data_IF_055036697404
#
_entry.id   IF_055036697404
#
_cell.length_a   1.000
_cell.length_b   1.000
_cell.length_c   1.000
_cell.angle_alpha   90.00
_cell.angle_beta   90.00
_cell.angle_gamma   90.00
#
_symmetry.space_group_name_H-M   'P 1'
#
loop_
_entity.id
_entity.type
_entity.pdbx_description
1 polymer ?
#
# COMPACT_ATOMS: atom_id res chain seq x y z
N UNK A 1 1.81 -35.20 -43.21
CA UNK A 1 2.85 -35.04 -41.91
C UNK A 1 3.43 -33.62 -41.77
N UNK A 2 3.46 -32.71 -42.94
CA UNK A 2 4.28 -31.33 -42.51
C UNK A 2 3.58 -30.45 -41.85
N UNK A 3 2.07 -31.04 -41.67
CA UNK A 3 0.98 -30.10 -40.88
C UNK A 3 1.61 -29.95 -38.76
N UNK A 4 1.91 -31.40 -38.72
CA UNK A 4 2.03 -31.93 -37.75
C UNK A 4 3.65 -31.38 -36.82
N UNK A 5 4.24 -31.77 -37.94
CA UNK A 5 5.93 -30.68 -37.83
C UNK A 5 5.98 -29.32 -37.69
N UNK A 6 4.89 -28.69 -38.47
CA UNK A 6 4.76 -27.61 -38.42
C UNK A 6 4.17 -26.78 -36.77
N UNK A 7 3.36 -27.97 -36.21
CA UNK A 7 2.31 -27.46 -35.22
C UNK A 7 3.33 -28.00 -33.77
N UNK A 8 4.09 -28.92 -33.75
CA UNK A 8 5.02 -29.39 -33.06
C UNK A 8 6.97 -28.62 -32.88
N UNK A 9 6.52 -27.38 -33.97
CA UNK A 9 7.46 -26.27 -33.81
C UNK A 9 7.00 -24.98 -33.47
N UNK A 10 5.82 -24.70 -33.72
CA UNK A 10 5.23 -23.96 -32.75
C UNK A 10 4.64 -23.84 -31.02
N UNK A 11 4.62 -25.44 -31.00
CA UNK A 11 4.37 -25.64 -29.82
C UNK A 11 5.51 -25.61 -28.86
N UNK A 12 6.67 -26.09 -29.94
CA UNK A 12 8.23 -26.24 -28.93
C UNK A 12 8.91 -24.66 -28.73
N UNK A 13 8.50 -23.36 -29.78
CA UNK A 13 9.01 -22.19 -29.86
C UNK A 13 7.83 -21.46 -28.56
N UNK A 14 6.87 -21.97 -28.09
CA UNK A 14 5.83 -20.98 -27.51
C UNK A 14 6.57 -21.53 -26.10
N UNK A 15 6.91 -23.06 -26.42
CA UNK A 15 7.46 -23.33 -24.69
C UNK A 15 8.96 -22.68 -24.47
N UNK A 16 9.82 -22.49 -25.31
CA UNK A 16 11.35 -21.81 -25.28
C UNK A 16 10.56 -20.10 -24.89
N UNK A 17 9.77 -19.70 -25.73
CA UNK A 17 9.96 -18.28 -25.43
C UNK A 17 9.20 -17.78 -23.94
N UNK A 18 8.04 -19.03 -23.41
CA UNK A 18 7.60 -18.88 -22.14
C UNK A 18 8.53 -18.95 -20.89
N UNK A 19 9.63 -20.43 -21.11
CA UNK A 19 10.51 -20.25 -20.34
C UNK A 19 11.55 -19.08 -20.40
N UNK A 20 12.26 -18.55 -21.33
CA UNK A 20 13.00 -17.48 -21.18
C UNK A 20 12.27 -16.40 -20.54
N UNK A 21 11.11 -16.35 -20.86
CA UNK A 21 10.14 -14.98 -20.06
C UNK A 21 10.29 -14.78 -18.51
N UNK A 22 10.01 -16.28 -18.31
CA UNK A 22 10.30 -16.96 -16.55
C UNK A 22 11.59 -16.71 -16.19
N UNK A 23 12.69 -16.91 -16.52
CA UNK A 23 14.16 -16.59 -16.40
C UNK A 23 14.38 -15.61 -16.02
N UNK A 24 13.74 -14.41 -16.84
CA UNK A 24 13.76 -12.75 -17.15
C UNK A 24 13.09 -12.22 -16.03
N UNK A 25 12.23 -12.76 -15.74
CA UNK A 25 11.04 -12.28 -14.60
C UNK A 25 12.09 -12.44 -13.14
N UNK A 26 12.49 -13.84 -13.27
CA UNK A 26 13.38 -14.18 -11.79
C UNK A 26 14.73 -13.10 -11.73
N UNK A 27 15.06 -13.24 -12.94
CA UNK A 27 16.82 -12.66 -12.87
C UNK A 27 16.34 -10.72 -12.47
N UNK A 28 15.22 -10.66 -12.95
CA UNK A 28 14.96 -8.81 -13.03
C UNK A 28 15.22 -8.93 -11.07
N UNK A 29 14.06 -9.61 -10.36
CA UNK A 29 13.87 -9.96 -8.91
C UNK A 29 14.62 -9.98 -8.10
N UNK A 30 15.74 -10.93 -8.71
CA UNK A 30 16.73 -11.15 -8.26
C UNK A 30 17.86 -10.13 -8.08
N UNK A 31 18.14 -9.68 -9.23
CA UNK A 31 18.60 -8.18 -9.66
C UNK A 31 18.18 -7.11 -8.75
N UNK A 32 16.66 -6.84 -8.66
CA UNK A 32 16.25 -5.60 -7.67
C UNK A 32 16.37 -5.87 -6.22
N UNK A 33 15.87 -6.82 -5.34
CA UNK A 33 16.26 -7.56 -4.53
C UNK A 33 17.63 -7.29 -3.76
N UNK A 34 18.94 -7.38 -4.43
CA UNK A 34 20.29 -7.22 -4.68
C UNK A 34 20.95 -5.92 -4.30
N UNK A 35 19.80 -5.28 -5.33
CA UNK A 35 19.93 -3.91 -4.93
C UNK A 35 19.41 -2.79 -3.87
N UNK A 36 18.49 -3.26 -3.42
CA UNK A 36 17.62 -2.81 -2.33
C UNK A 36 18.81 -3.33 -0.91
N UNK A 37 19.69 -4.60 -1.12
CA UNK A 37 20.25 -5.32 -0.11
C UNK A 37 21.41 -4.11 -0.04
N UNK A 38 22.35 -4.03 -0.91
CA UNK A 38 23.36 -3.42 -1.02
C UNK A 38 23.31 -2.34 -1.08
N UNK A 39 21.89 -1.40 -0.71
CA UNK A 39 21.83 0.01 -0.50
C UNK A 39 21.08 0.29 0.59
N UNK A 40 20.87 -0.81 1.46
CA UNK A 40 19.91 -0.19 2.45
C UNK A 40 20.79 0.44 3.79
N UNK A 41 22.05 0.05 4.52
CA UNK A 41 22.57 0.63 5.05
C UNK A 41 22.84 2.17 4.77
N UNK A 42 23.23 2.48 3.21
CA UNK A 42 23.27 4.05 3.15
C UNK A 42 22.26 4.88 4.14
N UNK A 43 22.87 5.82 4.32
CA UNK A 43 21.69 6.81 5.48
C UNK A 43 20.97 7.63 4.39
N UNK A 44 20.19 7.95 4.60
CA UNK A 44 18.61 7.84 3.88
C UNK A 44 18.38 9.77 3.88
N UNK A 45 18.18 10.68 2.88
CA UNK A 45 17.78 11.93 3.11
C UNK A 45 16.38 11.52 3.16
N UNK A 46 15.67 12.85 3.63
CA UNK A 46 13.99 12.92 3.92
C UNK A 46 13.60 13.63 2.67
N UNK A 47 12.37 13.49 1.87
CA UNK A 47 11.47 13.75 1.06
C UNK A 47 10.80 14.86 1.55
N UNK A 48 10.58 16.35 1.65
CA UNK A 48 10.05 17.05 2.09
C UNK A 48 9.00 17.41 1.70
N UNK A 49 9.16 17.78 0.25
CA UNK A 49 8.07 18.33 -0.73
C UNK A 49 8.30 17.46 -2.21
N UNK A 50 6.99 17.19 -2.85
CA UNK A 50 7.38 16.99 -3.78
C UNK A 50 6.08 17.39 -5.05
N UNK A 51 6.36 17.61 -5.64
CA UNK A 51 5.66 18.14 -7.01
C UNK A 51 5.85 17.27 -8.43
N UNK A 52 4.26 16.63 -8.83
CA UNK A 52 4.79 15.77 -9.81
C UNK A 52 3.53 16.36 -10.97
N UNK A 53 3.93 16.36 -12.03
CA UNK A 53 3.61 16.52 -13.00
C UNK A 53 3.45 15.24 -14.43
N UNK A 54 2.16 14.97 -14.19
CA UNK A 54 1.88 13.71 -14.98
C UNK A 54 1.31 14.11 -16.21
N UNK A 55 1.45 12.94 -17.14
CA UNK A 55 0.96 13.05 -18.47
C UNK A 55 1.09 11.00 -18.72
N UNK A 56 0.27 10.60 -19.88
CA UNK A 56 0.70 9.41 -20.03
C UNK A 56 -0.30 9.55 -21.63
N UNK A 57 0.84 9.00 -22.07
CA UNK A 57 0.39 8.41 -23.88
C UNK A 57 0.64 7.09 -24.11
N UNK A 58 -0.66 6.69 -24.33
CA UNK A 58 -0.59 4.99 -24.75
C UNK A 58 -0.07 4.38 -23.51
N UNK A 59 0.74 3.14 -23.33
CA UNK A 59 1.27 2.62 -22.08
C UNK A 59 2.25 3.15 -21.71
N UNK A 60 2.78 4.36 -21.60
CA UNK A 60 3.82 5.10 -21.10
C UNK A 60 3.50 6.46 -20.14
N UNK A 61 3.92 6.36 -19.62
CA UNK A 61 3.89 7.63 -18.38
C UNK A 61 5.28 8.19 -18.76
N UNK A 62 4.80 9.62 -19.35
CA UNK A 62 5.68 11.02 -18.79
C UNK A 62 5.85 12.06 -17.28
N UNK A 63 6.39 12.00 -16.56
CA UNK A 63 6.61 12.71 -15.67
C UNK A 63 7.92 13.62 -15.60
N UNK A 64 7.65 14.69 -15.10
CA UNK A 64 8.03 15.72 -14.46
C UNK A 64 7.94 15.78 -13.23
N UNK A 65 9.25 15.97 -12.19
CA UNK A 65 9.00 15.98 -10.70
C UNK A 65 10.04 16.96 -10.32
N UNK A 66 9.37 18.05 -9.14
CA UNK A 66 10.34 18.46 -8.55
C UNK A 66 10.27 18.39 -7.29
N UNK A 67 11.30 17.63 -6.55
CA UNK A 67 11.92 16.95 -5.22
C UNK A 67 12.76 18.07 -4.17
N UNK A 68 11.62 18.07 -3.00
CA UNK A 68 12.87 18.95 -2.17
C UNK A 68 12.87 17.70 -0.76
N UNK A 69 14.35 17.93 -0.79
CA UNK A 69 15.13 16.52 -0.32
C UNK A 69 15.85 17.45 1.23
N UNK A 70 15.92 16.62 1.96
CA UNK A 70 16.71 17.15 3.60
C UNK A 70 17.36 16.21 3.76
N UNK A 71 18.59 16.48 4.31
CA UNK A 71 19.30 15.46 5.55
C UNK A 71 18.79 15.75 6.85
N UNK A 72 18.04 14.89 7.80
CA UNK A 72 17.64 15.01 8.95
C UNK A 72 18.51 13.82 9.70
N UNK A 73 19.60 14.01 9.46
CA UNK A 73 20.73 13.17 10.08
C UNK A 73 21.59 14.20 10.75
N UNK A 74 21.83 14.15 12.09
CA UNK A 74 23.11 14.68 12.71
C UNK A 74 24.18 14.66 12.23
N UNK A 75 24.95 13.61 11.03
CA UNK A 75 26.05 13.31 10.58
C UNK A 75 26.00 13.97 8.78
N UNK A 76 26.67 14.67 8.13
CA UNK A 76 26.93 14.47 6.89
C UNK A 76 26.67 13.32 6.15
N UNK A 77 25.63 13.71 4.84
CA UNK A 77 25.52 12.95 4.12
C UNK A 77 26.31 12.89 2.58
N UNK A 78 27.23 11.92 2.15
CA UNK A 78 27.79 12.08 1.29
C UNK A 78 27.18 11.99 -0.09
N UNK A 79 26.06 11.30 -0.16
CA UNK A 79 25.67 11.04 -1.50
C UNK A 79 24.03 11.08 -1.41
N UNK A 80 23.41 11.40 -2.42
CA UNK A 80 21.93 11.62 -2.03
C UNK A 80 20.89 10.21 -2.78
N UNK A 81 20.42 9.68 -2.53
CA UNK A 81 20.24 8.59 -3.16
C UNK A 81 17.86 8.28 -2.90
N UNK A 82 17.98 8.13 -4.35
CA UNK A 82 16.55 7.96 -4.55
C UNK A 82 16.52 6.81 -5.45
N UNK A 83 14.82 6.32 -4.98
CA UNK A 83 14.40 5.19 -6.18
C UNK A 83 13.57 6.05 -7.01
N UNK A 84 13.55 5.00 -8.27
CA UNK A 84 12.53 5.12 -9.46
C UNK A 84 12.56 4.19 -10.21
N UNK A 85 11.32 3.54 -10.73
CA UNK A 85 11.33 2.47 -11.29
C UNK A 85 12.45 2.11 -12.70
N UNK A 86 12.40 0.67 -12.49
CA UNK A 86 13.92 0.62 -13.67
C UNK A 86 13.78 0.83 -14.52
N UNK A 87 12.87 0.74 -15.11
CA UNK A 87 12.04 0.64 -17.07
C UNK A 87 12.00 2.40 -17.10
N UNK A 88 11.48 3.39 -16.44
CA UNK A 88 11.58 4.52 -16.19
C UNK A 88 12.69 5.10 -16.52
N UNK A 89 12.96 5.73 -17.55
CA UNK A 89 14.38 6.49 -18.83
C UNK A 89 14.74 7.84 -17.93
N UNK A 90 15.49 8.42 -17.44
CA UNK A 90 15.71 9.42 -16.97
C UNK A 90 16.32 10.54 -17.97
N UNK A 91 15.41 11.15 -18.81
CA UNK A 91 15.93 12.18 -19.93
C UNK A 91 17.08 13.17 -19.13
N UNK A 92 16.52 14.21 -18.21
CA UNK A 92 17.33 15.09 -17.41
C UNK A 92 17.08 15.20 -15.81
N UNK A 93 18.11 15.45 -14.91
CA UNK A 93 18.01 15.61 -13.88
C UNK A 93 19.05 16.83 -13.75
N UNK A 94 18.43 17.98 -12.96
CA UNK A 94 19.25 19.27 -12.42
C UNK A 94 18.86 19.83 -11.33
N UNK A 95 19.50 20.54 -11.14
CA UNK A 95 19.81 21.06 -9.94
C UNK A 95 19.31 22.52 -10.32
N UNK A 96 18.82 23.95 -9.50
CA UNK A 96 18.68 25.07 -10.46
C UNK A 96 18.91 25.70 -12.24
N UNK A 97 18.38 24.35 -12.51
CA UNK A 97 18.41 24.14 -14.46
C UNK A 97 19.43 23.71 -14.68
N UNK A 98 20.72 23.36 -14.00
CA UNK A 98 21.77 23.23 -14.28
C UNK A 98 21.92 21.88 -14.50
N UNK A 99 22.44 20.84 -15.52
CA UNK A 99 22.68 19.37 -15.02
C UNK A 99 23.35 18.75 -14.16
N UNK A 100 23.11 18.03 -13.42
CA UNK A 100 23.56 17.10 -12.25
C UNK A 100 23.77 15.79 -12.64
N UNK A 101 25.22 15.34 -12.57
CA UNK A 101 25.52 13.76 -13.10
C UNK A 101 25.46 12.88 -11.78
N UNK A 102 24.69 11.65 -11.93
CA UNK A 102 23.75 10.58 -11.51
C UNK A 102 24.64 9.22 -11.86
N UNK A 103 24.22 8.15 -10.91
CA UNK A 103 24.86 7.06 -11.00
C UNK A 103 23.39 6.65 -11.09
N UNK A 104 23.41 5.40 -11.92
CA UNK A 104 22.00 4.20 -11.67
C UNK A 104 22.24 3.18 -11.79
N UNK A 105 21.71 2.14 -10.83
CA UNK A 105 22.03 0.85 -10.52
C UNK A 105 20.91 0.59 -10.37
N UNK A 106 19.47 0.01 -11.44
CA UNK A 106 18.45 -0.59 -11.30
C UNK A 106 17.73 0.54 -11.02
N UNK A 107 17.13 0.42 -10.18
CA UNK A 107 15.80 0.88 -9.20
C UNK A 107 16.56 2.12 -8.38
N UNK A 108 17.90 2.11 -8.37
CA UNK A 108 18.64 3.37 -7.44
C UNK A 108 19.26 4.06 -8.10
N UNK A 109 18.81 5.68 -7.70
CA UNK A 109 19.38 6.60 -8.52
C UNK A 109 20.84 7.12 -7.32
N UNK A 110 21.78 7.47 -7.54
CA UNK A 110 22.61 7.97 -6.55
C UNK A 110 23.29 9.21 -7.27
N UNK A 111 23.26 10.60 -6.64
CA UNK A 111 23.60 11.80 -6.66
C UNK A 111 24.55 12.29 -6.08
N UNK A 112 26.05 11.88 -6.90
CA UNK A 112 27.04 12.62 -5.95
C UNK A 112 27.40 14.11 -5.56
N UNK A 113 26.09 14.02 -4.14
CA UNK A 113 26.47 15.55 -4.04
C UNK A 113 26.07 15.48 -2.51
N UNK A 114 26.98 16.20 -1.78
CA UNK A 114 27.42 16.25 -0.26
C UNK A 114 25.91 17.14 0.40
N UNK A 115 25.31 16.87 1.83
CA UNK A 115 24.77 17.50 2.72
C UNK A 115 24.92 17.58 3.93
N UNK A 116 25.38 18.53 4.21
CA UNK A 116 25.66 19.01 5.54
C UNK A 116 24.03 18.69 6.34
N UNK A 117 24.33 18.23 7.94
CA UNK A 117 23.04 18.52 9.09
C UNK A 117 21.84 18.98 8.10
N UNK A 118 20.77 18.97 7.93
CA UNK A 118 19.57 20.05 8.19
C UNK A 118 19.86 20.55 6.72
N UNK A 119 20.58 20.47 6.35
CA UNK A 119 20.81 21.11 4.72
C UNK A 119 19.26 20.60 3.23
N UNK A 120 18.85 21.66 2.85
CA UNK A 120 18.18 20.70 2.20
C UNK A 120 18.57 20.97 0.57
N UNK A 121 17.95 20.14 -0.49
CA UNK A 121 18.95 20.27 -1.86
C UNK A 121 17.43 20.34 -2.71
N UNK A 122 17.12 20.92 -3.64
CA UNK A 122 15.94 21.04 -4.75
C UNK A 122 16.69 20.29 -5.79
N UNK A 123 15.68 19.19 -6.34
CA UNK A 123 15.98 18.65 -7.61
C UNK A 123 14.83 18.34 -8.99
N UNK A 124 15.73 18.85 -10.16
CA UNK A 124 13.81 18.30 -11.54
C UNK A 124 14.39 17.28 -11.57
N UNK A 125 13.60 16.44 -12.12
CA UNK A 125 13.39 14.79 -12.59
C UNK A 125 12.95 14.88 -13.91
N UNK A 126 13.20 14.84 -14.91
CA UNK A 126 11.97 14.48 -16.10
C UNK A 126 12.70 12.69 -16.78
N UNK A 127 11.29 12.34 -16.58
CA UNK A 127 11.69 11.02 -17.27
C UNK A 127 9.98 10.20 -17.61
N UNK A 128 10.78 9.14 -18.45
CA UNK A 128 9.55 8.47 -19.59
C UNK A 128 9.80 7.08 -19.30
N UNK A 129 8.29 6.92 -19.91
CA UNK A 129 8.35 4.81 -19.79
C UNK A 129 7.51 4.33 -19.52
N UNK A 130 7.63 2.65 -19.29
CA UNK A 130 6.52 2.06 -19.15
C UNK A 130 7.31 1.56 -17.54
N UNK A 131 5.96 0.73 -17.26
CA UNK A 131 6.02 0.60 -15.37
C UNK A 131 6.66 -1.17 -15.53
N UNK A 132 7.61 -1.20 -15.07
CA UNK A 132 8.35 -2.41 -14.81
C UNK A 132 7.41 -3.00 -13.79
N UNK A 133 6.53 -3.80 -13.15
CA UNK A 133 6.04 -3.98 -12.30
C UNK A 133 6.32 -5.19 -10.58
N UNK A 134 7.68 -6.37 -11.48
CA UNK A 134 8.56 -7.07 -10.63
C UNK A 134 8.89 -6.31 -10.03
N UNK A 135 9.47 -5.25 -9.97
CA UNK A 135 9.59 -4.65 -8.67
C UNK A 135 8.78 -4.40 -7.18
N UNK A 136 7.77 -4.32 -7.79
CA UNK A 136 6.15 -4.85 -6.83
C UNK A 136 6.10 -5.83 -5.47
N UNK A 137 7.00 -6.74 -6.41
CA UNK A 137 7.06 -8.56 -5.66
C UNK A 137 8.05 -9.22 -5.09
N UNK A 138 9.05 -8.11 -4.63
CA UNK A 138 10.26 -8.22 -4.18
C UNK A 138 10.19 -8.99 -3.05
N UNK A 139 9.31 -8.60 -1.94
CA UNK A 139 9.03 -9.08 -0.45
C UNK A 139 8.32 -10.40 -0.35
N UNK A 140 7.72 -11.07 -1.84
CA UNK A 140 7.06 -12.21 -1.98
C UNK A 140 7.72 -13.62 -2.53
N UNK A 141 8.01 -13.85 -1.35
CA UNK A 141 8.97 -15.69 -2.03
C UNK A 141 8.60 -15.93 -3.28
N UNK A 142 9.29 -17.05 -3.80
CA UNK A 142 9.14 -18.08 -4.80
C UNK A 142 7.85 -18.80 -4.79
N UNK A 143 8.17 -19.65 -3.89
CA UNK A 143 7.10 -20.07 -3.28
C UNK A 143 4.89 -19.90 -3.88
N UNK A 144 5.34 -18.84 -3.13
CA UNK A 144 4.14 -17.70 -3.15
C UNK A 144 3.70 -16.84 -4.52
N UNK A 145 4.44 -16.72 -5.05
CA UNK A 145 4.76 -16.36 -6.58
C UNK A 145 4.57 -17.20 -7.36
N UNK A 146 4.88 -18.41 -7.47
CA UNK A 146 4.37 -19.76 -8.12
C UNK A 146 3.21 -20.58 -7.53
N UNK A 147 3.41 -19.93 -6.44
CA UNK A 147 1.86 -21.30 -5.85
C UNK A 147 1.03 -21.18 -6.48
N UNK A 148 0.14 -22.41 -7.00
CA UNK A 148 -0.75 -23.25 -7.66
C UNK A 148 -1.85 -23.73 -7.05
N UNK A 149 -1.61 -23.90 -5.25
CA UNK A 149 -2.41 -24.50 -4.58
C UNK A 149 -3.59 -23.53 -4.34
N UNK A 150 -3.09 -22.38 -3.73
CA UNK A 150 -3.99 -21.70 -3.00
C UNK A 150 -4.64 -20.75 -3.69
N UNK A 151 -4.72 -20.52 -4.90
CA UNK A 151 -5.62 -20.03 -6.07
C UNK A 151 -4.60 -18.63 -5.78
N UNK A 152 -3.94 -18.44 -5.24
CA UNK A 152 -3.43 -16.81 -5.04
C UNK A 152 -2.11 -16.58 -6.19
N UNK A 153 -1.54 -17.50 -6.79
CA UNK A 153 -0.28 -17.46 -7.72
C UNK A 153 -0.69 -16.27 -8.50
N UNK A 154 0.33 -14.97 -8.56
CA UNK A 154 0.65 -14.00 -9.40
C UNK A 154 0.40 -14.20 -10.48
N UNK A 155 1.44 -15.04 -11.21
CA UNK A 155 1.75 -15.51 -12.42
C UNK A 155 0.44 -16.23 -13.27
N UNK A 156 -0.17 -17.04 -12.39
CA UNK A 156 -0.89 -18.32 -13.32
C UNK A 156 -2.29 -17.15 -13.45
N UNK A 157 -2.27 -16.42 -12.85
CA UNK A 157 -3.79 -15.54 -12.60
C UNK A 157 -3.91 -14.32 -13.98
N UNK A 158 -2.62 -14.42 -13.95
CA UNK A 158 -2.17 -12.81 -14.89
C UNK A 158 -2.43 -11.35 -14.17
N UNK A 159 -2.26 -11.46 -12.82
CA UNK A 159 -2.36 -10.65 -12.02
C UNK A 159 -1.03 -9.35 -12.04
N UNK A 160 -2.04 -8.11 -12.25
CA UNK A 160 -1.36 -7.41 -11.87
C UNK A 160 -1.34 -6.17 -10.97
N UNK A 161 0.04 -5.26 -11.04
CA UNK A 161 -0.11 -4.34 -9.88
C UNK A 161 0.11 -3.18 -10.26
N UNK A 162 0.25 -2.85 -11.13
CA UNK A 162 -0.07 -1.37 -12.16
C UNK A 162 -0.62 -1.57 -13.49
N UNK A 163 -1.47 -0.55 -13.95
CA UNK A 163 -2.09 -0.42 -14.99
C UNK A 163 -1.59 1.17 -15.63
N UNK A 164 -1.32 0.83 -16.98
CA UNK A 164 -1.26 2.36 -17.48
C UNK A 164 -1.80 1.76 -19.13
N UNK A 165 -2.68 1.93 -18.91
CA UNK A 165 -3.42 1.45 -20.74
C UNK A 165 -4.38 2.83 -21.22
N UNK A 166 -5.00 2.73 -22.31
CA UNK A 166 -5.75 3.55 -22.38
C UNK A 166 -7.09 3.71 -21.92
N UNK A 167 -7.74 2.56 -21.57
CA UNK A 167 -9.39 2.69 -20.96
C UNK A 167 -9.36 3.48 -19.47
N UNK A 168 -7.88 2.38 -18.81
CA UNK A 168 -7.53 2.30 -17.31
C UNK A 168 -5.86 2.34 -16.73
N UNK A 169 -6.06 3.42 -16.00
CA UNK A 169 -4.66 3.76 -15.25
C UNK A 169 -4.52 3.69 -13.84
N UNK A 170 -3.38 2.47 -13.28
CA UNK A 170 -3.59 2.43 -11.37
C UNK A 170 -2.12 2.67 -11.35
N UNK A 171 -1.82 3.52 -10.56
CA UNK A 171 -0.17 3.30 -10.17
C UNK A 171 -0.31 3.90 -8.85
N UNK A 172 0.30 2.71 -8.25
CA UNK A 172 1.00 2.99 -6.52
C UNK A 172 2.22 3.34 -5.88
N UNK A 173 2.27 3.84 -4.94
CA UNK A 173 3.53 4.13 -4.38
C UNK A 173 4.99 3.09 -4.89
N UNK A 174 3.97 1.62 -4.55
CA UNK A 174 5.00 0.15 -4.69
C UNK A 174 5.44 0.36 -6.37
N UNK A 175 5.11 1.06 -7.03
CA UNK A 175 5.50 0.79 -8.40
C UNK A 175 6.53 1.77 -9.04
N UNK A 176 6.81 2.57 -7.73
CA UNK A 176 8.11 3.49 -7.98
C UNK A 176 8.04 4.19 -9.35
N UNK A 177 6.66 4.85 -9.68
CA UNK A 177 5.84 6.17 -10.65
C UNK A 177 6.82 6.91 -10.73
N UNK A 178 7.01 7.41 -9.31
CA UNK A 178 7.78 8.92 -8.99
C UNK A 178 8.80 8.39 -7.71
N UNK A 179 9.88 9.70 -7.91
CA UNK A 179 11.63 9.31 -7.16
C UNK A 179 10.65 9.55 -5.80
N UNK A 180 11.27 8.40 -5.33
CA UNK A 180 11.10 7.76 -3.41
C UNK A 180 12.11 7.71 -2.49
N UNK A 181 12.55 8.60 -1.72
CA UNK A 181 13.34 8.14 -1.05
C UNK A 181 13.98 7.20 -0.15
N UNK A 182 12.93 6.74 0.09
CA UNK A 182 12.43 4.98 0.90
C UNK A 182 12.12 4.51 -0.26
N UNK A 183 12.63 2.33 -0.11
CA UNK A 183 12.10 1.73 -0.59
C UNK A 183 10.25 1.53 -0.78
N UNK A 184 9.54 1.45 -0.87
CA UNK A 184 8.24 1.34 -0.51
C UNK A 184 7.90 -0.38 -0.26
N UNK A 185 9.17 -1.19 -0.64
CA UNK A 185 9.03 -2.44 -0.09
C UNK A 185 10.31 -3.25 0.22
N UNK A 186 10.40 -4.06 1.26
CA UNK A 186 11.46 -4.05 2.02
C UNK A 186 11.55 -5.81 1.85
N UNK A 187 12.63 -6.71 0.92
CA UNK A 187 12.85 -7.93 0.63
C UNK A 187 13.00 -8.71 1.59
N UNK A 188 14.31 -7.53 2.47
CA UNK A 188 14.96 -8.77 4.13
C UNK A 188 14.04 -8.54 5.46
N UNK A 189 13.47 -7.35 5.51
CA UNK A 189 12.40 -7.17 6.70
C UNK A 189 11.44 -6.73 6.09
N UNK A 190 10.34 -7.16 5.37
CA UNK A 190 9.12 -7.04 4.87
C UNK A 190 8.31 -6.30 5.81
N UNK A 191 7.78 -6.71 7.29
CA UNK A 191 7.58 -5.67 8.24
C UNK A 191 8.36 -4.84 8.73
N UNK A 192 9.54 -4.24 7.83
CA UNK A 192 9.97 -3.21 9.18
C UNK A 192 9.88 -2.26 7.56
N UNK A 193 9.36 -1.67 6.87
CA UNK A 193 9.03 -0.31 6.20
C UNK A 193 9.23 1.12 6.14
N UNK A 194 10.25 1.26 5.98
CA UNK A 194 10.34 2.75 6.44
C UNK A 194 9.49 3.56 5.46
N UNK A 195 8.98 4.64 6.09
CA UNK A 195 8.12 5.53 5.48
C UNK A 195 8.27 6.43 5.46
N UNK A 196 8.27 7.15 4.63
CA UNK A 196 8.50 8.97 4.60
C UNK A 196 7.37 9.88 4.20
N UNK A 197 7.21 10.95 5.22
CA UNK A 197 6.38 11.67 4.96
C UNK A 197 6.25 13.00 4.42
N UNK A 198 5.37 13.11 3.29
CA UNK A 198 5.90 14.35 2.29
C UNK A 198 4.75 14.91 1.94
N UNK A 199 5.06 16.65 1.64
CA UNK A 199 3.54 16.98 1.05
C UNK A 199 3.73 16.77 -0.25
N UNK A 200 2.74 16.66 -1.00
CA UNK A 200 2.32 16.22 -2.54
C UNK A 200 1.71 17.28 -2.93
N UNK A 201 1.82 17.66 -4.27
CA UNK A 201 1.39 18.29 -5.43
C UNK A 201 1.50 17.49 -6.50
N UNK A 202 0.37 16.42 -6.69
CA UNK A 202 -0.06 16.06 -8.20
C UNK A 202 -0.82 16.66 -9.08
N UNK A 203 0.03 17.07 -10.44
CA UNK A 203 -0.96 17.56 -11.25
C UNK A 203 -1.04 16.62 -12.52
N UNK A 204 -2.22 16.12 -13.23
CA UNK A 204 -2.22 15.54 -14.39
C UNK A 204 -2.78 15.84 -15.23
N UNK A 205 -2.25 15.94 -15.89
CA UNK A 205 -2.92 16.74 -17.53
C UNK A 205 -3.35 15.58 -18.18
N UNK A 206 -4.56 15.59 -18.93
CA UNK A 206 -5.23 14.63 -19.39
C UNK A 206 -6.25 15.35 -20.23
N UNK A 207 -6.43 15.03 -21.66
CA UNK A 207 -6.86 15.45 -22.91
C UNK A 207 -8.33 15.13 -22.63
N UNK A 208 -9.04 13.97 -21.95
CA UNK A 208 -10.15 13.51 -21.85
C UNK A 208 -10.79 13.05 -20.39
N UNK A 209 -12.30 12.93 -20.93
CA UNK A 209 -13.02 13.32 -19.85
C UNK A 209 -13.45 12.10 -18.53
N UNK A 210 -12.25 11.22 -18.69
CA UNK A 210 -12.22 10.16 -17.50
C UNK A 210 -12.17 10.78 -16.43
N UNK A 211 -12.36 9.86 -14.99
CA UNK A 211 -12.22 10.50 -14.14
C UNK A 211 -11.04 10.31 -13.37
N UNK A 212 -10.42 11.08 -12.75
CA UNK A 212 -9.25 10.94 -11.99
C UNK A 212 -8.86 10.90 -10.49
N UNK A 213 -8.35 9.80 -10.27
CA UNK A 213 -8.59 9.89 -8.20
C UNK A 213 -7.43 10.20 -7.94
N UNK A 214 -6.95 10.67 -6.70
CA UNK A 214 -5.58 10.56 -5.90
C UNK A 214 -5.85 10.88 -4.60
N UNK A 215 -5.00 10.87 -4.04
CA UNK A 215 -4.94 11.29 -2.14
C UNK A 215 -4.73 12.93 -2.69
N UNK A 216 -5.27 13.77 -1.78
CA UNK A 216 -5.36 15.38 -1.55
C UNK A 216 -7.01 15.91 -2.12
N UNK A 217 -7.13 16.79 -2.08
CA UNK A 217 -8.01 17.82 -2.22
C UNK A 217 -8.45 17.97 -3.98
N UNK A 218 -8.88 17.90 -4.87
CA UNK A 218 -8.71 17.94 -6.28
C UNK A 218 -9.50 19.40 -6.70
N UNK A 219 -8.70 20.24 -7.69
CA UNK A 219 -8.99 21.46 -8.48
C UNK A 219 -8.59 21.47 -10.17
N UNK A 220 -9.42 21.62 -10.62
CA UNK A 220 -9.26 21.64 -11.82
C UNK A 220 -8.54 23.06 -12.47
N UNK A 221 -7.68 23.01 -13.89
CA UNK A 221 -7.07 24.20 -14.33
C UNK A 221 -6.76 23.85 -15.90
N UNK A 222 -7.59 24.50 -16.15
CA UNK A 222 -7.90 24.27 -18.18
C UNK A 222 -7.80 22.02 -18.11
N UNK A 223 -6.88 21.62 -18.78
CA UNK A 223 -7.23 20.01 -19.26
C UNK A 223 -6.25 19.49 -17.99
N UNK A 224 -5.94 20.60 -16.65
CA UNK A 224 -5.12 19.77 -15.83
C UNK A 224 -5.47 19.39 -14.32
N UNK A 225 -6.10 18.57 -14.11
CA UNK A 225 -6.35 18.43 -12.58
C UNK A 225 -5.50 18.65 -11.35
N UNK A 226 -5.52 18.75 -10.45
CA UNK A 226 -4.57 19.09 -9.42
C UNK A 226 -4.87 18.72 -8.24
N UNK A 227 -4.00 17.81 -7.54
CA UNK A 227 -4.64 17.75 -5.72
C UNK A 227 -3.24 17.78 -5.16
N UNK A 228 -3.71 18.66 -3.95
CA UNK A 228 -3.00 18.96 -2.62
C UNK A 228 -3.23 18.62 -1.50
N UNK A 229 -2.35 17.78 -1.42
CA UNK A 229 -2.53 17.20 0.52
C UNK A 229 -2.28 18.12 1.30
N UNK A 230 -3.69 18.25 2.32
CA UNK A 230 -3.18 19.05 3.87
C UNK A 230 -2.31 18.66 4.77
N UNK A 231 -2.57 17.13 4.51
CA UNK A 231 -1.51 16.27 5.70
C UNK A 231 -0.32 15.55 4.68
N UNK A 232 0.42 15.52 6.03
CA UNK A 232 1.75 14.64 5.20
C UNK A 232 1.57 13.31 4.91
N UNK A 233 1.64 12.48 3.68
CA UNK A 233 1.53 11.55 3.27
C UNK A 233 2.68 10.64 3.15
N UNK A 234 2.58 9.18 3.52
CA UNK A 234 3.87 8.04 3.24
C UNK A 234 3.79 8.26 1.56
N UNK A 235 3.18 8.30 0.80
CA UNK A 235 2.69 7.92 -0.61
C UNK A 235 1.75 8.34 -1.28
N UNK A 236 1.30 8.62 -2.60
CA UNK A 236 0.11 9.15 -3.49
C UNK A 236 -0.01 8.11 -4.40
N UNK A 237 -1.42 7.46 -4.87
CA UNK A 237 -1.82 6.71 -5.78
C UNK A 237 -2.36 7.39 -6.88
N UNK A 238 -2.43 6.96 -8.12
CA UNK A 238 -3.28 7.75 -9.19
C UNK A 238 -4.19 6.70 -9.78
N UNK A 239 -5.26 6.80 -9.84
CA UNK A 239 -6.31 5.95 -10.55
C UNK A 239 -7.17 7.43 -11.61
N UNK A 240 -7.15 6.69 -13.26
CA UNK A 240 -7.44 7.24 -14.12
C UNK A 240 -8.44 6.00 -14.74
N UNK A 241 -10.05 6.50 -15.28
CA UNK A 241 -11.05 5.22 -15.74
C UNK A 241 -12.48 6.24 -15.54
N UNK A 242 -13.24 5.01 -16.45
CA UNK A 242 -14.97 5.52 -16.49
C UNK A 242 -15.47 5.25 -15.21
N UNK A 243 -15.27 6.04 -14.25
CA UNK A 243 -15.89 5.80 -13.08
C UNK A 243 -17.20 6.12 -12.67
N UNK A 244 -18.26 6.13 -12.26
CA UNK A 244 -19.54 6.56 -11.81
C UNK A 244 -19.12 7.01 -10.24
N UNK A 245 -19.61 8.09 -9.70
CA UNK A 245 -19.40 8.39 -8.23
C UNK A 245 -20.64 8.19 -7.78
N UNK A 246 -21.12 7.61 -6.06
CA UNK A 246 -21.43 7.94 -5.34
C UNK A 246 -21.06 8.80 -4.08
N UNK A 247 -21.60 9.47 -2.98
CA UNK A 247 -20.87 10.24 -2.53
C UNK A 247 -21.86 10.19 -1.23
N UNK A 248 -21.46 10.46 0.56
CA UNK A 248 -21.73 10.56 1.59
C UNK A 248 -21.32 11.48 2.27
N UNK A 249 -21.43 12.37 2.60
CA UNK A 249 -20.90 12.94 4.26
C UNK A 249 -21.41 12.83 5.62
N UNK A 250 -19.96 12.48 6.00
CA UNK A 250 -19.88 11.86 7.99
C UNK A 250 -19.02 12.70 8.34
N UNK A 251 -20.34 13.40 9.39
CA UNK A 251 -19.44 14.28 9.93
C UNK A 251 -17.73 14.96 9.43
N UNK A 252 -18.32 15.97 8.14
CA UNK A 252 -17.25 16.68 7.35
C UNK A 252 -16.29 15.97 7.18
N UNK A 253 -16.36 14.79 6.74
CA UNK A 253 -15.77 14.00 5.92
C UNK A 253 -16.44 13.54 4.67
N UNK A 254 -16.02 13.43 3.83
CA UNK A 254 -16.49 13.44 2.79
C UNK A 254 -16.53 11.81 1.91
N UNK A 255 -16.82 10.67 2.04
CA UNK A 255 -17.04 9.62 1.85
C UNK A 255 -17.48 9.24 0.32
N UNK A 256 -16.59 8.72 -0.52
CA UNK A 256 -17.11 8.52 -2.23
C UNK A 256 -16.72 6.98 -2.59
N UNK A 257 -17.39 6.63 -3.30
CA UNK A 257 -17.48 5.44 -4.00
C UNK A 257 -17.57 5.75 -5.57
N UNK A 258 -16.08 5.00 -5.62
CA UNK A 258 -15.80 4.90 -7.47
C UNK A 258 -16.29 3.99 -8.13
N UNK A 259 -17.08 3.35 -8.92
CA UNK A 259 -17.46 1.93 -9.40
C UNK A 259 -17.42 2.25 -10.81
N UNK A 260 -16.78 1.23 -11.62
CA UNK A 260 -16.89 1.21 -13.31
C UNK A 260 -18.48 1.49 -13.78
N UNK A 261 -18.58 2.07 -14.76
CA UNK A 261 -19.92 2.22 -15.55
C UNK A 261 -20.83 1.20 -15.26
N UNK A 262 -22.11 1.44 -15.07
CA UNK A 262 -23.02 -0.21 -14.66
C UNK A 262 -22.11 -1.01 -13.66
N UNK A 263 -21.37 -0.70 -12.66
CA UNK A 263 -20.80 -1.56 -11.87
C UNK A 263 -21.21 -1.43 -10.29
N UNK A 264 -22.42 -1.88 -9.52
CA UNK A 264 -23.23 -1.49 -8.76
C UNK A 264 -23.53 -2.31 -7.31
N UNK A 265 -21.63 -3.17 -7.27
CA UNK A 265 -22.20 -4.16 -6.84
C UNK A 265 -22.24 -3.99 -5.58
N UNK A 266 -21.60 -3.05 -4.57
CA UNK A 266 -21.35 -2.36 -3.39
C UNK A 266 -22.87 -2.09 -2.79
N UNK A 267 -23.89 -1.05 -3.09
CA UNK A 267 -24.88 -0.07 -2.38
C UNK A 267 -25.98 -1.16 -2.44
N UNK A 268 -26.25 -2.34 -4.10
CA UNK A 268 -27.36 -2.64 -3.98
C UNK A 268 -27.67 -4.24 -2.91
N UNK A 269 -26.04 -4.63 -2.13
CA UNK A 269 -26.21 -5.48 -0.95
C UNK A 269 -26.86 -4.98 0.31
N UNK A 270 -26.92 -3.46 0.25
CA UNK A 270 -27.54 -2.86 1.44
C UNK A 270 -28.72 -2.25 1.19
N UNK A 271 -29.67 -2.37 0.90
CA UNK A 271 -31.31 -1.98 0.62
C UNK A 271 -32.10 -1.38 1.97
N UNK A 272 -31.77 -1.56 2.70
CA UNK A 272 -32.19 -1.38 3.91
C UNK A 272 -31.97 -0.24 4.66
N UNK A 273 -30.73 -0.09 4.59
CA UNK A 273 -29.65 1.19 5.51
C UNK A 273 -29.26 2.43 4.59
N UNK A 274 -29.82 2.64 3.27
CA UNK A 274 -29.11 3.59 2.75
C UNK A 274 -30.06 5.19 3.30
N UNK A 275 -30.87 4.93 4.02
CA UNK A 275 -31.22 6.33 4.44
C UNK A 275 -30.85 6.87 5.66
N UNK A 276 -30.74 5.73 6.27
CA UNK A 276 -29.62 5.74 7.77
C UNK A 276 -28.17 5.99 7.44
N UNK A 277 -27.95 5.35 6.61
CA UNK A 277 -26.17 4.89 6.53
C UNK A 277 -25.77 6.17 6.92
N UNK A 278 -25.33 7.82 6.97
CA UNK A 278 -24.52 8.37 6.98
C UNK A 278 -24.61 8.68 8.43
N UNK A 279 -25.57 8.85 9.41
CA UNK A 279 -25.56 9.00 10.48
C UNK A 279 -25.12 7.83 11.41
N UNK A 280 -25.23 6.14 10.69
CA UNK A 280 -24.31 4.95 11.30
C UNK A 280 -23.04 5.24 11.03
N UNK A 281 -22.50 5.76 10.02
CA UNK A 281 -21.09 5.99 10.14
C UNK A 281 -20.57 7.02 11.04
N UNK A 282 -21.26 7.90 11.09
CA UNK A 282 -21.03 9.19 12.00
C UNK A 282 -20.96 8.20 13.45
N UNK A 283 -21.74 7.75 13.45
CA UNK A 283 -21.56 6.75 15.08
C UNK A 283 -20.45 6.34 15.40
N UNK A 284 -20.23 5.20 14.19
CA UNK A 284 -19.19 4.12 13.96
C UNK A 284 -17.77 4.91 13.79
N UNK A 285 -17.75 5.95 13.02
CA UNK A 285 -16.39 6.65 13.37
C UNK A 285 -15.95 7.46 14.34
N UNK A 286 -17.27 8.50 15.53
CA UNK A 286 -17.18 8.60 16.85
C UNK A 286 -16.62 7.94 17.75
N UNK A 287 -17.11 7.15 17.89
CA UNK A 287 -16.76 5.55 18.53
C UNK A 287 -14.91 5.22 18.45
N UNK A 288 -14.99 4.95 17.09
CA UNK A 288 -13.52 4.75 17.08
C UNK A 288 -12.76 5.88 17.29
N UNK A 289 -12.76 7.01 16.97
CA UNK A 289 -11.89 8.28 17.48
C UNK A 289 -12.12 8.44 18.52
N UNK A 290 -12.90 7.99 19.58
CA UNK A 290 -13.23 8.25 21.02
C UNK A 290 -12.10 6.87 21.93
N UNK A 291 -11.92 5.70 20.81
CA UNK A 291 -11.47 4.54 21.47
C UNK A 291 -10.07 5.02 21.11
N UNK A 292 -9.33 5.65 19.50
CA UNK A 292 -8.36 5.95 19.43
C UNK A 292 -7.38 7.28 20.29
N UNK A 293 -8.20 8.33 20.50
CA UNK A 293 -8.05 9.24 21.18
C UNK A 293 -7.71 10.34 20.47
N UNK A 294 -8.01 10.18 19.05
CA UNK A 294 -7.67 11.11 18.13
C UNK A 294 -8.99 10.99 17.12
N UNK A 295 -8.94 12.23 16.05
CA UNK A 295 -9.83 12.69 15.17
C UNK A 295 -9.21 12.00 13.61
N UNK A 296 -10.09 11.27 12.84
CA UNK A 296 -9.88 10.94 11.68
C UNK A 296 -9.17 12.13 10.83
N UNK A 297 -7.91 11.79 10.59
CA UNK A 297 -7.10 13.55 9.90
C UNK A 297 -7.47 13.99 8.67
N UNK A 298 -8.02 13.56 7.93
CA UNK A 298 -8.44 13.77 6.43
C UNK A 298 -9.86 14.25 5.95
N UNK A 299 -9.81 14.45 5.32
CA UNK A 299 -11.26 15.49 4.79
C UNK A 299 -12.18 14.41 4.12
N UNK A 300 -11.59 13.62 3.29
CA UNK A 300 -12.10 12.58 2.42
C UNK A 300 -11.50 11.34 2.11
N UNK A 301 -12.45 10.46 1.89
CA UNK A 301 -12.15 8.93 1.71
C UNK A 301 -12.70 8.29 0.44
N UNK A 302 -11.71 7.68 -0.22
CA UNK A 302 -11.89 7.21 -1.62
C UNK A 302 -12.20 5.96 -1.47
N UNK A 303 -13.10 5.21 -1.93
CA UNK A 303 -13.48 3.92 -2.14
C UNK A 303 -13.43 3.48 -3.85
N UNK A 304 -12.09 3.15 -4.47
CA UNK A 304 -12.15 2.91 -6.00
C UNK A 304 -12.14 1.49 -6.58
N UNK A 305 -13.23 1.15 -7.45
CA UNK A 305 -12.91 -0.28 -7.90
C UNK A 305 -11.81 -0.02 -8.77
N UNK A 306 -11.17 -1.55 -8.74
CA UNK A 306 -10.01 -1.69 -9.70
C UNK A 306 -10.08 -3.16 -10.25
N UNK A 307 -9.70 -3.37 -11.79
CA UNK A 307 -10.37 -4.82 -12.21
C UNK A 307 -9.66 -5.42 -11.39
N UNK A 308 -10.23 -7.44 -12.09
CA UNK A 308 -9.92 -8.43 -11.09
C UNK A 308 -8.47 -8.63 -11.35
N UNK A 309 -7.97 -7.73 -12.24
CA UNK A 309 -6.46 -8.71 -12.17
C UNK A 309 -5.73 -8.13 -11.37
N UNK A 310 -6.27 -6.77 -10.95
CA UNK A 310 -5.30 -6.05 -9.79
C UNK A 310 -5.29 -7.03 -8.48
N UNK A 311 -3.78 -6.83 -8.43
CA UNK A 311 -3.43 -7.59 -6.78
C UNK A 311 -3.30 -6.53 -5.86
N UNK A 312 -4.14 -6.32 -5.23
CA UNK A 312 -3.73 -6.23 -4.12
C UNK A 312 -3.20 -7.07 -3.18
N UNK A 313 -1.80 -7.85 -3.26
CA UNK A 313 -1.35 -8.79 -2.75
C UNK A 313 -1.39 -8.80 -1.23
N UNK A 314 -2.20 -9.92 -0.96
CA UNK A 314 -2.31 -9.85 0.76
C UNK A 314 -1.40 -10.19 1.08
N UNK A 315 -0.58 -9.56 1.87
CA UNK A 315 1.24 -9.65 2.80
C UNK A 315 0.12 -10.48 3.77
N UNK A 316 1.17 -11.57 4.32
CA UNK A 316 0.49 -11.81 5.68
C UNK A 316 0.96 -10.82 6.97
N UNK A 317 1.24 -9.62 6.65
CA UNK A 317 1.31 -8.69 8.24
C UNK A 317 0.80 -7.43 7.47
N UNK A 318 -0.20 -7.63 6.74
CA UNK A 318 -0.98 -6.57 6.32
C UNK A 318 -2.30 -7.29 7.05
N UNK A 319 -3.13 -6.34 8.12
CA UNK A 319 -4.38 -7.37 8.47
C UNK A 319 -5.50 -7.00 7.42
N UNK A 320 -5.28 -6.14 5.65
CA UNK A 320 -6.36 -6.37 5.18
C UNK A 320 -5.58 -6.87 3.74
N UNK A 321 -6.85 -7.58 3.21
CA UNK A 321 -6.98 -7.64 2.05
C UNK A 321 -6.92 -6.78 0.64
N UNK A 322 -7.44 -5.68 0.98
CA UNK A 322 -7.77 -4.48 0.03
C UNK A 322 -6.14 -3.65 -0.26
N UNK A 323 -6.12 -2.77 -0.55
CA UNK A 323 -4.92 -1.86 -1.15
C UNK A 323 -5.45 -0.45 -0.06
N UNK A 324 -5.44 -0.27 1.12
CA UNK A 324 -5.63 0.73 1.90
C UNK A 324 -4.74 1.60 1.76
N UNK A 325 -4.69 2.72 1.73
CA UNK A 325 -3.70 3.72 1.84
C UNK A 325 -4.50 4.87 2.35
N UNK A 326 -3.96 5.98 2.90
CA UNK A 326 -4.67 7.23 3.56
C UNK A 326 -5.23 7.80 2.32
N UNK A 327 -6.76 7.88 2.90
CA UNK A 327 -7.59 8.89 1.48
C UNK A 327 -7.69 7.50 0.58
N UNK A 328 -7.66 6.73 0.93
CA UNK A 328 -8.01 5.69 -0.45
C UNK A 328 -7.98 4.56 0.48
N UNK A 329 -8.83 3.58 -1.08
CA UNK A 329 -8.64 2.04 -0.58
C UNK A 329 -9.25 1.73 -2.15
N UNK A 330 -8.53 0.52 -2.47
CA UNK A 330 -9.10 -0.10 -3.69
C UNK A 330 -9.56 -1.43 -3.44
N UNK A 331 -11.15 -1.40 -4.09
CA UNK A 331 -12.08 -2.28 -3.59
C UNK A 331 -12.20 -2.89 -5.42
N UNK A 332 -12.12 -5.12 -5.39
CA UNK A 332 -12.02 -5.44 -6.82
C UNK A 332 -13.52 -5.22 -7.42
N UNK A 333 -12.93 -5.24 -8.53
CA UNK A 333 -14.83 -5.35 -9.20
C UNK A 333 -15.48 -6.39 -9.58
N UNK A 334 -15.31 -7.64 -8.34
CA UNK A 334 -15.90 -8.81 -8.14
C UNK A 334 -15.94 -8.81 -6.62
N UNK A 335 -16.57 -8.75 -6.06
CA UNK A 335 -16.82 -8.32 -4.18
C UNK A 335 -15.92 -9.81 -3.63
N UNK A 336 -16.50 -10.73 -4.39
CA UNK A 336 -16.18 -12.32 -4.12
C UNK A 336 -14.43 -12.51 -4.37
N UNK A 337 -13.43 -11.92 -4.81
CA UNK A 337 -12.08 -12.36 -4.73
C UNK A 337 -11.27 -11.54 -3.62
N UNK A 338 -11.68 -10.66 -2.68
CA UNK A 338 -11.73 -10.57 -1.36
C UNK A 338 -12.40 -10.82 -0.40
N UNK A 339 -12.05 -11.16 0.89
CA UNK A 339 -13.40 -11.46 2.00
C UNK A 339 -13.62 -10.31 2.46
N UNK A 340 -12.77 -9.47 2.86
CA UNK A 340 -13.45 -8.26 3.46
C UNK A 340 -14.47 -7.21 3.25
N UNK A 341 -14.12 -7.19 1.19
CA UNK A 341 -15.49 -6.83 0.31
C UNK A 341 -16.52 -7.88 0.18
N UNK A 342 -16.34 -9.13 0.05
CA UNK A 342 -17.22 -9.90 -0.10
C UNK A 342 -18.53 -9.96 0.85
N UNK A 343 -19.45 -8.80 0.94
CA UNK A 343 -20.55 -8.28 1.84
C UNK A 343 -21.51 -9.13 1.28
N UNK A 344 -21.77 -9.98 0.15
CA UNK A 344 -22.76 -10.85 0.22
C UNK A 344 -22.91 -11.95 1.32
N UNK A 345 -21.26 -12.73 1.36
CA UNK A 345 -21.12 -13.94 2.18
C UNK A 345 -21.01 -13.09 3.38
N UNK A 346 -20.51 -11.96 3.92
CA UNK A 346 -20.55 -11.56 5.35
C UNK A 346 -22.08 -11.34 5.76
N UNK A 347 -22.89 -10.89 5.11
CA UNK A 347 -24.45 -11.23 5.44
C UNK A 347 -24.98 -12.00 5.29
N UNK A 348 -24.67 -13.21 4.68
CA UNK A 348 -24.57 -14.46 4.76
C UNK A 348 -24.50 -15.52 6.45
N UNK A 349 -23.09 -14.93 6.35
CA UNK A 349 -22.64 -15.83 7.39
C UNK A 349 -23.12 -15.07 8.73
N UNK A 350 -23.17 -13.63 9.01
CA UNK A 350 -23.64 -13.05 10.07
C UNK A 350 -25.29 -13.53 10.21
N UNK A 351 -25.92 -13.41 9.51
CA UNK A 351 -27.06 -14.30 9.58
C UNK A 351 -27.56 -15.65 10.10
N UNK A 352 -26.51 -16.43 9.89
CA UNK A 352 -26.82 -17.51 10.28
C UNK A 352 -26.13 -17.75 11.45
N UNK A 353 -25.09 -17.02 12.16
CA UNK A 353 -25.18 -16.76 13.80
C UNK A 353 -26.13 -16.65 14.28
N UNK A 354 -26.92 -15.49 14.08
CA UNK A 354 -28.07 -14.91 15.16
C UNK A 354 -28.88 -16.52 14.71
N UNK A 355 -28.96 -17.21 13.84
CA UNK A 355 -30.08 -18.51 13.64
C UNK A 355 -29.45 -19.81 14.40
N UNK A 356 -28.52 -19.52 15.33
CA UNK A 356 -27.77 -20.93 16.01
C UNK A 356 -28.19 -20.23 17.69
N UNK A 357 -28.80 -19.13 18.02
CA UNK A 357 -29.24 -19.09 18.88
C UNK A 357 -30.51 -18.87 18.67
N UNK A 358 -31.61 -18.71 19.27
CA UNK A 358 -33.62 -19.31 19.55
C UNK A 358 -34.06 -18.16 19.75
N UNK A 359 -33.17 -17.03 20.39
CA UNK A 359 -33.42 -15.88 20.95
C UNK A 359 -32.79 -14.75 20.55
N UNK A 360 -31.73 -14.85 19.26
CA UNK A 360 -30.89 -13.82 18.58
C UNK A 360 -31.48 -13.93 17.32
N UNK A 361 -32.37 -14.03 16.19
CA UNK A 361 -32.10 -13.63 15.38
C UNK A 361 -32.17 -12.65 14.80
N UNK A 362 -31.08 -11.70 13.88
CA UNK A 362 -31.05 -10.54 14.09
C UNK A 362 -32.20 -10.09 12.99
N UNK A 363 -32.23 -8.97 12.99
CA UNK A 363 -33.40 -8.40 11.68
C UNK A 363 -32.42 -8.22 10.55
N UNK A 364 -32.50 -7.97 9.58
CA UNK A 364 -32.15 -8.18 8.38
C UNK A 364 -31.50 -6.84 8.25
N UNK A 365 -31.74 -5.31 8.48
CA UNK A 365 -30.69 -4.18 8.78
C UNK A 365 -29.98 -4.20 9.94
N UNK A 366 -30.31 -5.39 11.37
CA UNK A 366 -28.86 -5.56 11.93
C UNK A 366 -27.94 -5.67 11.28
N UNK A 367 -28.24 -6.82 10.62
CA UNK A 367 -27.10 -7.87 9.71
C UNK A 367 -26.62 -6.74 8.73
N UNK A 368 -26.95 -5.96 7.81
CA UNK A 368 -26.12 -5.09 7.15
C UNK A 368 -25.90 -3.75 7.67
N UNK A 369 -25.82 -3.44 8.71
CA UNK A 369 -25.50 -2.46 10.14
C UNK A 369 -24.52 -3.02 9.93
N UNK A 370 -24.32 -4.50 11.02
CA UNK A 370 -23.17 -5.16 11.42
C UNK A 370 -21.81 -5.29 10.50
N UNK A 371 -22.35 -5.71 9.36
CA UNK A 371 -21.21 -5.61 7.85
C UNK A 371 -20.39 -4.51 7.68
N UNK A 372 -21.40 -3.29 7.84
CA UNK A 372 -20.88 -2.08 6.72
C UNK A 372 -19.99 -1.99 8.42
N UNK A 373 -20.39 -1.91 10.02
CA UNK A 373 -19.27 -1.90 10.82
C UNK A 373 -17.78 -2.30 10.89
N UNK A 374 -18.50 -3.28 10.26
CA UNK A 374 -16.88 -4.42 10.37
C UNK A 374 -16.13 -4.32 9.22
N UNK A 375 -16.64 -3.71 8.16
CA UNK A 375 -16.06 -3.25 6.64
C UNK A 375 -15.13 -1.96 7.21
N UNK A 376 -15.90 -1.05 7.94
CA UNK A 376 -15.26 0.39 8.07
C UNK A 376 -14.39 0.27 9.34
N UNK A 377 -14.70 -0.16 10.07
CA UNK A 377 -13.30 -0.97 11.28
C UNK A 377 -11.99 -0.88 10.56
N UNK A 378 -12.25 -2.66 9.69
CA UNK A 378 -11.09 -2.66 9.19
C UNK A 378 -10.60 -2.07 7.80
N UNK A 379 -11.18 -1.27 7.13
CA UNK A 379 -11.03 -0.59 5.83
C UNK A 379 -10.61 1.13 6.13
N UNK A 380 -11.97 1.77 6.29
CA UNK A 380 -11.64 3.28 6.65
C UNK A 380 -10.86 3.52 7.99
N UNK A 381 -11.00 2.98 8.85
CA UNK A 381 -10.68 3.31 10.31
C UNK A 381 -9.60 2.32 10.90
N UNK A 382 -8.43 1.67 9.93
CA UNK A 382 -7.84 0.91 9.68
C UNK A 382 -6.03 2.09 10.32
N UNK A 383 -5.38 0.55 10.92
CA UNK A 383 -3.85 1.70 11.10
C UNK A 383 -3.49 2.11 9.69
N UNK A 384 -3.27 1.45 8.85
CA UNK A 384 -3.27 2.19 7.56
C UNK A 384 -3.54 3.65 7.00
N UNK A 385 -4.90 3.74 7.48
CA UNK A 385 -5.42 4.88 6.96
C UNK A 385 -5.08 6.14 8.43
N UNK A 386 -4.35 5.87 9.38
CA UNK A 386 -3.96 7.20 10.40
C UNK A 386 -2.59 6.75 10.12
N UNK A 387 -1.95 6.43 9.47
CA UNK A 387 -0.59 6.46 9.09
C UNK A 387 0.01 7.94 9.89
N UNK A 388 1.04 8.13 11.08
CA UNK A 388 1.54 8.92 10.84
C UNK A 388 3.31 9.30 11.61
N UNK A 389 3.80 10.29 10.92
CA UNK A 389 5.41 10.05 11.04
C UNK A 389 5.77 9.58 12.18
N UNK A 390 6.50 8.79 12.83
CA UNK A 390 7.04 8.62 14.26
C UNK A 390 5.83 7.37 15.06
N UNK A 391 4.55 7.23 14.67
CA UNK A 391 4.29 6.68 15.82
C UNK A 391 3.86 4.90 15.40
N UNK A 392 4.47 4.46 13.86
CA UNK A 392 4.39 3.35 13.87
C UNK A 392 4.77 2.14 15.27
N UNK A 393 5.70 2.54 15.79
CA UNK A 393 5.75 1.81 17.29
C UNK A 393 4.83 2.08 18.31
N UNK A 394 4.31 3.24 18.36
CA UNK A 394 3.64 3.36 19.71
C UNK A 394 2.02 2.27 19.25
N UNK A 395 1.74 2.25 17.95
CA UNK A 395 0.49 1.80 17.58
C UNK A 395 0.66 0.37 17.91
N UNK A 396 2.15 -0.13 17.13
CA UNK A 396 2.10 -1.61 17.42
C UNK A 396 1.94 -2.43 18.92
N UNK A 397 2.29 -1.05 20.64
CA UNK A 397 2.22 -1.97 21.28
C UNK A 397 1.08 -1.08 21.80
N UNK A 398 0.07 -0.21 22.01
CA UNK A 398 -0.86 0.54 22.57
C UNK A 398 -2.33 -0.13 22.42
N UNK A 399 -2.01 -1.82 21.89
CA UNK A 399 -2.88 -2.66 22.60
C UNK A 399 -4.53 -2.63 21.97
N UNK A 400 -4.68 -2.32 20.93
CA UNK A 400 -5.93 -3.01 20.01
C UNK A 400 -5.61 -4.18 19.09
N UNK A 401 -5.14 -4.99 19.72
CA UNK A 401 -5.12 -6.05 19.06
C UNK A 401 -6.74 -6.87 18.67
N UNK A 402 -7.11 -6.04 17.70
CA UNK A 402 -9.13 -6.95 17.47
C UNK A 402 -8.47 -7.90 16.91
N UNK A 403 -8.85 -9.51 17.35
CA UNK A 403 -8.82 -10.28 17.47
C UNK A 403 -9.06 -11.07 15.92
N UNK A 404 -9.05 -10.19 14.97
CA UNK A 404 -9.13 -10.39 13.67
C UNK A 404 -7.77 -10.02 12.41
N UNK A 405 -6.97 -9.89 13.10
CA UNK A 405 -5.72 -9.98 12.54
C UNK A 405 -5.35 -11.17 12.60
N UNK A 406 -5.00 -11.80 11.26
CA UNK A 406 -4.38 -12.84 11.14
C UNK A 406 -2.92 -12.70 10.85
N UNK A 407 -2.43 -11.75 11.79
CA UNK A 407 -0.92 -12.11 12.24
C UNK A 407 -0.85 -13.46 12.55
N UNK A 408 0.12 -13.88 11.53
CA UNK A 408 0.55 -15.60 12.10
C UNK A 408 1.58 -15.53 13.45
N UNK A 409 1.78 -16.36 13.95
CA UNK A 409 2.28 -16.12 15.41
C UNK A 409 3.73 -15.86 15.16
N UNK A 410 4.14 -16.63 14.02
CA UNK A 410 5.82 -16.23 13.72
C UNK A 410 6.45 -14.82 13.10
N UNK A 411 4.69 -13.60 12.46
CA UNK A 411 4.79 -12.56 12.06
C UNK A 411 4.87 -11.50 13.23
N UNK A 412 4.41 -11.77 14.71
CA UNK A 412 4.92 -11.31 15.35
C UNK A 412 6.34 -11.31 16.19
N UNK A 413 6.67 -12.49 16.28
CA UNK A 413 7.68 -13.37 16.82
C UNK A 413 8.96 -12.26 16.35
N UNK A 414 9.28 -12.41 14.65
CA UNK A 414 9.68 -11.86 13.86
C UNK A 414 10.13 -10.31 13.96
N UNK A 415 8.53 -9.72 14.17
CA UNK A 415 8.52 -8.28 13.75
C UNK A 415 9.52 -7.87 15.59
N UNK A 416 9.19 -8.66 16.34
CA UNK A 416 9.77 -8.05 17.76
C UNK A 416 11.10 -8.32 17.77
N UNK A 417 11.53 -9.55 17.32
CA UNK A 417 12.89 -9.89 17.25
C UNK A 417 14.34 -8.46 16.12
N UNK A 418 13.43 -8.43 14.96
CA UNK A 418 13.74 -7.41 14.25
C UNK A 418 14.04 -6.07 14.68
N UNK A 419 13.21 -5.80 15.57
CA UNK A 419 12.97 -4.61 16.04
C UNK A 419 13.80 -4.40 17.02
N UNK A 420 13.43 -5.67 18.37
CA UNK A 420 14.35 -5.14 19.46
C UNK A 420 15.94 -5.36 18.55
N UNK A 421 16.14 -6.18 17.59
CA UNK A 421 17.84 -6.50 17.51
C UNK A 421 17.79 -4.98 16.73
N UNK A 422 17.53 -4.30 15.97
CA UNK A 422 17.88 -2.79 15.65
C UNK A 422 18.03 -2.16 16.58
N UNK A 423 17.24 -2.30 17.86
CA UNK A 423 17.20 -1.13 19.14
C UNK A 423 18.39 -1.38 20.28
N UNK A 424 18.60 -2.88 20.06
CA UNK A 424 19.82 -2.98 21.04
C UNK A 424 21.12 -2.64 20.49
N UNK A 425 21.58 -2.61 19.09
CA UNK A 425 22.16 -1.87 18.65
C UNK A 425 22.38 -0.78 18.74
N UNK A 426 21.45 -0.09 19.35
CA UNK A 426 21.54 1.55 19.39
C UNK A 426 21.57 2.13 20.88
N UNK A 427 21.77 0.77 21.81
CA UNK A 427 21.60 1.51 23.37
C UNK A 427 20.88 2.07 23.77
N UNK A 428 19.69 2.00 23.87
CA UNK A 428 18.18 2.28 23.90
C UNK A 428 17.37 1.65 25.20
N UNK A 429 17.06 2.21 26.30
CA UNK A 429 16.51 1.56 27.44
C UNK A 429 15.09 0.88 27.16
N UNK A 430 14.40 0.39 25.52
CA UNK A 430 13.20 0.07 25.52
C UNK A 430 12.53 -1.43 25.57
N UNK A 431 13.87 -1.80 26.21
CA UNK A 431 13.89 -3.85 26.55
C UNK A 431 13.00 -3.02 27.45
N UNK A 432 12.99 -2.38 28.80
CA UNK A 432 12.22 -2.17 29.73
C UNK A 432 10.93 -1.59 29.60
N UNK A 433 10.82 -0.70 28.58
CA UNK A 433 9.22 -0.22 28.31
C UNK A 433 8.70 -1.45 27.94
N UNK A 434 9.10 -2.16 26.93
CA UNK A 434 8.31 -3.01 26.04
C UNK A 434 8.05 -3.82 27.09
N UNK A 435 9.04 -4.68 28.40
CA UNK A 435 8.86 -5.43 29.29
C UNK A 435 7.67 -5.19 30.01
N UNK A 436 7.99 -3.82 30.60
CA UNK A 436 6.91 -2.89 32.08
C UNK A 436 5.45 -3.20 31.14
N UNK A 437 5.15 -2.83 29.74
CA UNK A 437 4.13 -2.48 29.21
C UNK A 437 3.63 -4.21 28.75
N UNK A 438 4.40 -5.21 28.59
CA UNK A 438 3.76 -6.33 28.90
C UNK A 438 3.99 -7.53 30.02
N UNK A 439 4.74 -6.71 30.84
CA UNK A 439 3.57 -7.11 32.67
C UNK A 439 2.39 -6.82 32.33
N UNK A 440 2.15 -5.24 32.54
CA UNK A 440 1.22 -4.70 32.85
C UNK A 440 -0.14 -5.49 31.76
N UNK A 441 0.55 -5.70 30.15
CA UNK A 441 -0.89 -6.77 29.60
C UNK A 441 -0.69 -7.98 30.70
N UNK A 442 -0.35 -8.48 30.88
CA UNK A 442 -0.73 -9.75 31.70
C UNK A 442 -1.75 -10.07 32.94
N UNK A 443 -1.83 -8.92 33.44
CA UNK A 443 -3.43 -9.13 33.97
C UNK A 443 -4.91 -9.03 32.74
N UNK A 444 -4.76 -8.58 31.47
CA UNK A 444 -5.39 -9.06 30.45
C UNK A 444 -5.37 -10.40 29.90
N UNK A 445 -6.65 -10.61 29.28
CA UNK A 445 -6.72 -11.68 28.52
C UNK A 445 -5.57 -11.87 27.00
N UNK A 446 -5.69 -10.71 27.09
CA UNK A 446 -4.66 -10.78 25.76
C UNK A 446 -3.24 -10.29 26.68
N UNK A 447 -2.62 -10.14 27.40
CA UNK A 447 -1.17 -10.46 27.45
C UNK A 447 -1.16 -11.90 28.07
N UNK A 448 -2.07 -12.82 28.45
CA UNK A 448 -2.31 -13.83 28.48
C UNK A 448 -1.66 -14.75 27.38
N UNK A 449 -2.57 -14.29 26.24
CA UNK A 449 -2.04 -15.19 25.15
C UNK A 449 -0.60 -14.70 25.01
N UNK A 450 -0.49 -13.75 24.60
CA UNK A 450 0.87 -13.10 24.02
C UNK A 450 2.41 -13.96 24.87
N UNK A 451 2.03 -14.07 26.35
CA UNK A 451 2.86 -14.84 27.23
C UNK A 451 2.88 -16.35 26.40
N UNK A 452 1.86 -17.11 26.42
CA UNK A 452 1.70 -18.24 25.94
C UNK A 452 2.21 -18.46 25.26
N UNK A 453 2.47 -17.40 23.83
CA UNK A 453 3.20 -17.12 22.49
C UNK A 453 4.95 -17.40 23.02
N UNK A 454 5.21 -16.27 24.02
CA UNK A 454 6.87 -16.12 23.91
C UNK A 454 7.01 -17.58 25.20
N UNK A 455 6.11 -18.46 25.71
CA UNK A 455 6.59 -19.63 25.84
C UNK A 455 6.60 -21.10 25.30
N UNK A 456 6.00 -21.04 24.36
CA UNK A 456 5.87 -21.84 23.07
C UNK A 456 7.04 -21.36 22.05
N UNK A 457 8.32 -20.49 22.24
CA UNK A 457 9.51 -20.46 21.52
C UNK A 457 10.37 -21.21 22.04
N UNK A 458 11.17 -21.73 20.95
CA UNK A 458 12.51 -22.55 21.02
C UNK A 458 13.20 -21.88 21.84
N UNK A 459 14.23 -22.63 22.93
CA UNK A 459 15.13 -21.53 23.93
C UNK A 459 16.10 -20.60 23.27
N UNK A 460 16.44 -21.29 21.27
CA UNK A 460 17.35 -20.06 20.95
C UNK A 460 16.51 -18.68 20.69
N UNK A 461 15.33 -19.05 20.39
CA UNK A 461 14.45 -17.64 19.91
C UNK A 461 14.12 -16.47 21.08
N UNK A 462 14.74 -17.16 22.34
CA UNK A 462 13.91 -16.35 23.31
C UNK A 462 15.68 -15.82 24.04
N UNK A 463 16.61 -16.46 23.39
CA UNK A 463 17.79 -15.67 23.37
C UNK A 463 18.30 -14.70 22.76
N UNK A 464 17.72 -14.60 21.35
CA UNK A 464 17.62 -13.91 20.42
C UNK A 464 17.13 -12.52 21.05
#
# INVERSE_FOLDING_TARGET
NALGCMILIIGISCGFIYFNRFNQIDNQRKLYSERYKKYNNIDKVHLIDQEIVFSQNDKKISVNSHIKIQNRNHQEVDKVMFYLNPSLQIEKLTRQGEDIPYKRDAQVIIVEHKLHPYESLELDITYNGSIDENICYLDITDEEYYDTQTGSSILRFGKRYAFVQDKFTLLTPECLWYPSTFPPVNPEAPYNIRKNFSNYTLKVIHPDDRTILSQGQPSQSGDTMIFRNKEQLPGISLAIGDYEKKSIVVDSVQIELYNFKGHDFYSEVFPNISDTLSGFLQDVKSEYELRKGRKYPYQKFIMAETPISYTGYVRNWKGNSEQTQPEMVFLPEFATTLPSSNFKFAKKRMANWGRRDPQGAMEEIDVEMNVIRDFVRRVLLSEETFQEEGNTFVNMFSGEWSGTSKLNKYDLSSMYFNYAGSIYSQNFPIIDIVMNTMLKQEESDQGRHFFRMFNGMGDDQRAA
#
